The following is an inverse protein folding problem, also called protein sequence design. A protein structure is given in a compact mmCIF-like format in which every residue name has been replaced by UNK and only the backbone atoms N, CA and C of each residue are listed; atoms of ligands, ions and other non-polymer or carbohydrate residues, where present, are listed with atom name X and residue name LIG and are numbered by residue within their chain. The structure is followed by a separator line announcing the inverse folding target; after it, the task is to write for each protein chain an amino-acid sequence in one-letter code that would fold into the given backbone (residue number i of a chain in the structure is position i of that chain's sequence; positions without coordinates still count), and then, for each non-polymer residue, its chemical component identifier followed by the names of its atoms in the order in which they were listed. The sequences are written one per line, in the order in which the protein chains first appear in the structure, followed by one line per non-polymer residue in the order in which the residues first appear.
data_IF_840985973533
#
_entry.id   IF_840985973533
#
_cell.length_a   1.000
_cell.length_b   1.000
_cell.length_c   1.000
_cell.angle_alpha   90.00
_cell.angle_beta   90.00
_cell.angle_gamma   90.00
#
_symmetry.space_group_name_H-M   'P 1'
#
loop_
_entity.id
_entity.type
_entity.pdbx_description
1 polymer ?
#
# COMPACT_ATOMS: atom_id res chain seq x y z
N UNK A 1 4.10 10.60 5.43
CA UNK A 1 4.56 10.87 3.92
C UNK A 1 3.49 10.32 3.25
N UNK A 2 3.46 11.36 2.66
CA UNK A 2 1.84 11.60 1.78
C UNK A 2 2.16 10.63 0.28
N UNK A 3 1.74 9.57 0.40
CA UNK A 3 1.54 8.54 -0.54
C UNK A 3 0.44 8.75 -1.49
N UNK A 4 1.35 9.06 -2.92
CA UNK A 4 -0.25 9.06 -3.91
C UNK A 4 -0.76 7.84 -4.12
N UNK A 5 -0.09 7.05 -3.91
CA UNK A 5 -1.07 5.24 -4.39
C UNK A 5 -2.45 5.69 -3.11
N UNK A 6 -1.63 5.82 -2.16
CA UNK A 6 -2.63 5.30 -0.62
C UNK A 6 -4.03 6.51 -0.73
N UNK A 7 -3.27 8.23 -1.30
CA UNK A 7 -4.26 8.96 -0.77
C UNK A 7 -4.80 9.24 -2.13
N UNK A 8 -4.58 9.11 -2.82
CA UNK A 8 -5.06 9.60 -4.66
C UNK A 8 -4.62 10.60 -5.09
N UNK A 9 -3.25 10.76 -4.61
CA UNK A 9 -3.25 12.39 -4.57
C UNK A 9 -2.54 12.55 -5.96
N UNK A 10 -2.27 13.61 -6.72
CA UNK A 10 -1.31 13.98 -7.83
C UNK A 10 -0.35 13.89 -7.41
N UNK A 11 1.23 13.88 -8.48
CA UNK A 11 2.19 13.26 -8.34
C UNK A 11 3.13 14.75 -7.77
N UNK A 12 2.54 15.83 -8.12
CA UNK A 12 3.23 17.20 -7.72
C UNK A 12 2.33 18.06 -6.75
N UNK A 13 1.05 17.09 -6.46
CA UNK A 13 0.39 17.37 -5.30
C UNK A 13 0.73 16.89 -3.67
N UNK A 14 2.31 16.84 -3.15
CA UNK A 14 2.97 16.25 -1.96
C UNK A 14 3.45 17.22 -1.56
N UNK A 15 4.15 17.07 -0.55
CA UNK A 15 4.95 18.15 -0.19
C UNK A 15 6.15 18.91 -0.32
N UNK A 16 6.94 19.66 -0.12
CA UNK A 16 8.23 20.20 -0.58
C UNK A 16 9.18 19.38 -0.64
N UNK A 17 8.94 17.98 -1.08
CA UNK A 17 9.95 16.87 -1.65
C UNK A 17 9.48 16.46 -3.00
N UNK A 18 8.55 17.47 -3.83
CA UNK A 18 8.24 16.36 -5.06
C UNK A 18 8.94 16.07 -6.04
N UNK A 19 10.03 17.27 -6.12
CA UNK A 19 10.86 17.15 -7.28
C UNK A 19 11.69 15.70 -7.79
N UNK A 20 11.74 15.35 -6.23
CA UNK A 20 12.51 13.76 -6.25
C UNK A 20 11.68 12.97 -6.14
N UNK A 21 10.21 12.73 -6.10
CA UNK A 21 9.18 12.14 -6.36
C UNK A 21 8.72 11.87 -7.81
N UNK A 22 8.52 13.22 -8.36
CA UNK A 22 8.08 12.87 -9.84
C UNK A 22 9.12 11.81 -10.88
N UNK A 23 10.37 11.77 -9.85
CA UNK A 23 11.62 10.62 -10.50
C UNK A 23 11.31 9.00 -10.10
N UNK A 24 10.59 8.85 -9.37
CA UNK A 24 9.99 7.45 -8.71
C UNK A 24 9.47 6.48 -9.95
N UNK A 25 8.87 6.94 -10.52
CA UNK A 25 7.73 6.36 -11.26
C UNK A 25 8.84 6.13 -12.77
N UNK A 26 9.76 6.99 -13.00
CA UNK A 26 10.44 6.85 -13.91
C UNK A 26 11.32 5.79 -13.94
N UNK A 27 11.73 6.13 -12.52
CA UNK A 27 12.69 4.82 -12.28
C UNK A 27 12.29 3.69 -12.14
N UNK A 28 11.22 3.13 -11.54
CA UNK A 28 10.01 1.84 -11.83
C UNK A 28 10.17 1.32 -13.42
N UNK A 29 9.80 2.46 -13.80
CA UNK A 29 9.83 1.73 -15.51
C UNK A 29 11.15 1.22 -15.86
N UNK A 30 12.36 2.13 -15.59
CA UNK A 30 13.47 1.68 -15.91
C UNK A 30 13.70 0.61 -15.32
N UNK A 31 13.54 0.07 -14.12
CA UNK A 31 13.77 -0.86 -13.60
C UNK A 31 12.79 -1.96 -13.93
N UNK A 32 11.65 -2.32 -14.50
CA UNK A 32 10.81 -3.21 -15.05
C UNK A 32 11.21 -3.31 -16.11
N UNK A 33 11.06 -2.66 -17.16
CA UNK A 33 11.15 -2.53 -18.43
C UNK A 33 12.49 -2.82 -18.96
N UNK A 34 13.77 -2.00 -18.65
CA UNK A 34 14.90 -2.03 -18.97
C UNK A 34 15.56 -3.33 -18.27
N UNK A 35 15.76 -3.51 -16.99
CA UNK A 35 16.57 -4.02 -16.29
C UNK A 35 15.99 -5.68 -15.68
N UNK A 36 14.51 -5.87 -15.92
CA UNK A 36 13.70 -6.96 -15.56
C UNK A 36 13.05 -7.45 -16.80
N UNK A 37 13.33 -7.35 -17.57
CA UNK A 37 12.83 -8.10 -18.90
C UNK A 37 10.89 -7.79 -19.20
N UNK A 38 10.43 -6.89 -18.27
CA UNK A 38 8.89 -6.53 -18.27
C UNK A 38 8.45 -7.61 -17.87
N UNK A 39 9.24 -8.43 -16.64
CA UNK A 39 8.73 -9.83 -16.64
C UNK A 39 8.41 -10.78 -17.82
N UNK A 40 8.54 -10.31 -18.81
CA UNK A 40 8.34 -11.42 -20.10
C UNK A 40 9.88 -12.41 -20.48
N UNK A 41 10.99 -12.11 -19.80
CA UNK A 41 12.01 -12.48 -20.20
C UNK A 41 12.61 -11.76 -21.66
N UNK A 42 12.36 -10.49 -22.13
CA UNK A 42 12.39 -9.64 -22.93
C UNK A 42 13.82 -8.69 -22.91
N UNK A 43 14.61 -9.30 -23.99
CA UNK A 43 15.77 -8.35 -23.91
C UNK A 43 16.19 -7.19 -23.05
N UNK A 44 17.86 -7.56 -22.06
CA UNK A 44 17.45 -6.05 -21.43
C UNK A 44 17.98 -5.28 -22.18
N UNK A 45 18.31 -3.87 -21.51
CA UNK A 45 19.52 -3.04 -21.72
C UNK A 45 20.29 -3.52 -21.72
N UNK A 46 21.17 -3.10 -23.22
CA UNK A 46 22.97 -3.48 -23.09
C UNK A 46 23.29 -2.73 -23.94
N UNK A 47 24.94 -2.40 -23.75
CA UNK A 47 25.57 -1.19 -24.21
C UNK A 47 26.01 -1.59 -25.41
N UNK A 48 25.33 -2.27 -26.13
CA UNK A 48 25.54 -2.82 -27.32
C UNK A 48 24.85 -1.67 -28.54
N UNK A 49 25.55 -1.19 -29.46
CA UNK A 49 25.24 0.34 -29.92
C UNK A 49 24.32 -0.57 -30.99
N UNK A 50 23.15 0.12 -31.52
CA UNK A 50 21.69 -0.43 -32.17
C UNK A 50 21.53 -2.06 -32.14
N UNK A 51 21.50 -2.61 -31.36
CA UNK A 51 21.18 -3.86 -30.55
C UNK A 51 19.97 -4.33 -31.60
N UNK A 52 19.57 -5.94 -32.36
CA UNK A 52 18.75 -5.84 -33.14
C UNK A 52 17.39 -6.17 -32.39
N UNK A 53 16.28 -5.47 -32.66
CA UNK A 53 15.06 -5.74 -31.46
C UNK A 53 13.96 -6.52 -32.28
N UNK A 54 13.54 -7.64 -31.52
CA UNK A 54 12.44 -8.67 -32.22
C UNK A 54 11.13 -8.28 -31.38
N UNK A 55 9.87 -7.72 -31.76
CA UNK A 55 8.84 -7.20 -31.66
C UNK A 55 8.77 -6.21 -30.88
N UNK A 56 8.33 -5.83 -29.33
CA UNK A 56 8.02 -4.62 -28.57
C UNK A 56 9.81 -4.66 -28.10
N UNK A 57 10.19 -3.12 -28.26
CA UNK A 57 11.78 -2.94 -27.77
C UNK A 57 11.76 -2.26 -26.08
N UNK A 58 10.97 -3.30 -25.26
CA UNK A 58 10.93 -2.63 -23.99
C UNK A 58 12.42 -2.00 -23.08
N UNK A 59 13.70 -3.12 -23.77
CA UNK A 59 14.57 -2.47 -22.98
C UNK A 59 15.06 -0.96 -23.30
N UNK A 60 14.57 -0.25 -24.69
CA UNK A 60 14.67 1.15 -25.38
C UNK A 60 13.50 1.84 -25.25
N UNK A 61 12.58 1.64 -24.09
CA UNK A 61 11.02 2.15 -24.14
C UNK A 61 11.49 3.55 -24.08
N UNK A 62 12.37 4.09 -23.05
CA UNK A 62 13.13 5.82 -22.77
C UNK A 62 13.31 6.19 -24.06
N UNK A 63 14.16 5.39 -24.68
CA UNK A 63 14.49 5.87 -25.88
C UNK A 63 13.43 6.75 -26.95
N UNK A 64 12.52 5.70 -27.29
CA UNK A 64 10.94 5.84 -27.76
C UNK A 64 10.67 7.18 -27.29
N UNK A 65 10.52 7.29 -25.92
CA UNK A 65 9.72 8.61 -25.46
C UNK A 65 10.37 9.47 -25.59
N UNK A 66 11.98 9.83 -25.60
CA UNK A 66 12.58 10.69 -25.64
C UNK A 66 12.60 11.22 -27.31
N UNK A 67 12.45 10.05 -28.17
CA UNK A 67 12.51 10.64 -29.59
C UNK A 67 11.07 11.36 -29.84
N UNK A 68 9.81 10.94 -29.06
CA UNK A 68 9.00 11.56 -29.56
C UNK A 68 8.65 12.85 -28.78
N UNK A 69 9.28 12.88 -27.63
CA UNK A 69 9.49 14.45 -27.01
C UNK A 69 10.78 15.70 -27.71
N UNK A 70 11.14 14.82 -28.51
CA UNK A 70 12.35 15.32 -29.27
C UNK A 70 11.83 15.88 -30.97
N UNK A 71 11.17 14.96 -31.43
CA UNK A 71 10.50 15.49 -32.36
C UNK A 71 8.91 16.15 -32.34
N UNK A 72 8.15 16.32 -31.14
CA UNK A 72 6.94 17.24 -30.73
C UNK A 72 7.06 18.52 -31.59
N UNK A 73 6.51 18.92 -32.03
CA UNK A 73 6.64 20.63 -32.48
C UNK A 73 5.34 21.15 -31.11
N UNK A 74 6.16 22.39 -30.92
CA UNK A 74 5.68 22.17 -29.36
C UNK A 74 5.29 23.98 -29.18
N UNK A 75 4.32 24.58 -30.31
CA UNK A 75 3.41 25.74 -30.31
C UNK A 75 2.47 25.27 -29.61
N UNK A 76 2.22 25.76 -28.42
CA UNK A 76 0.75 26.13 -27.76
C UNK A 76 0.79 24.97 -26.45
N UNK A 77 1.21 24.18 -26.22
CA UNK A 77 1.41 23.12 -25.22
C UNK A 77 1.37 23.86 -24.31
N UNK A 78 0.47 23.47 -23.09
CA UNK A 78 0.31 22.98 -21.71
C UNK A 78 1.13 21.99 -20.67
N UNK A 79 2.02 22.31 -19.68
CA UNK A 79 2.80 21.41 -18.59
C UNK A 79 1.83 20.07 -18.83
N UNK A 80 0.22 20.03 -18.57
CA UNK A 80 -0.35 19.31 -18.26
C UNK A 80 -0.38 18.30 -19.52
N UNK A 81 -0.55 18.58 -21.01
CA UNK A 81 -0.30 17.96 -22.07
C UNK A 81 0.79 17.31 -22.89
N UNK A 82 2.27 17.98 -21.88
CA UNK A 82 3.55 17.32 -21.62
C UNK A 82 2.94 16.07 -20.95
N UNK A 83 2.52 15.99 -19.92
CA UNK A 83 2.58 14.74 -18.78
C UNK A 83 1.84 14.04 -18.84
N UNK A 84 0.82 14.15 -19.79
CA UNK A 84 0.06 12.99 -20.33
C UNK A 84 0.28 12.18 -21.75
N UNK A 85 1.41 13.23 -22.29
CA UNK A 85 1.64 12.72 -23.61
C UNK A 85 3.41 12.07 -22.95
N UNK A 86 3.88 12.24 -22.09
CA UNK A 86 4.61 11.14 -20.99
C UNK A 86 3.94 9.98 -20.99
N UNK A 87 2.93 10.22 -20.79
CA UNK A 87 1.83 8.72 -20.38
C UNK A 87 1.58 7.87 -21.50
N UNK A 88 0.80 8.50 -22.34
CA UNK A 88 0.84 7.99 -23.85
C UNK A 88 1.85 7.40 -24.74
N UNK A 89 2.86 7.92 -24.37
CA UNK A 89 4.51 7.84 -25.52
C UNK A 89 4.95 6.14 -24.90
N UNK A 90 4.71 6.32 -23.45
CA UNK A 90 5.31 5.72 -22.75
C UNK A 90 4.50 3.90 -22.90
N UNK A 91 3.10 4.23 -23.24
CA UNK A 91 1.96 3.23 -22.84
C UNK A 91 2.69 2.71 -24.73
N UNK A 92 2.23 3.73 -25.74
CA UNK A 92 2.59 3.37 -27.17
C UNK A 92 4.38 2.59 -27.25
N UNK A 93 5.09 3.21 -26.53
CA UNK A 93 6.60 2.64 -26.37
C UNK A 93 6.35 1.15 -26.23
N UNK A 94 5.97 0.21 -24.85
CA UNK A 94 5.63 -1.29 -24.17
C UNK A 94 4.42 -1.44 -24.91
N UNK A 95 3.55 -0.89 -25.68
CA UNK A 95 2.27 -1.93 -26.26
C UNK A 95 1.20 -1.86 -25.84
N UNK A 96 1.18 -1.90 -24.15
CA UNK A 96 0.91 -2.24 -23.01
C UNK A 96 -0.16 -1.13 -22.19
N UNK A 97 -0.84 -1.11 -21.40
CA UNK A 97 -2.38 -0.37 -20.75
C UNK A 97 -1.72 -0.26 -19.12
N UNK A 98 -1.08 0.61 -19.82
CA UNK A 98 -0.58 1.36 -18.31
C UNK A 98 -1.07 1.83 -17.34
N UNK A 99 -2.75 2.23 -17.58
CA UNK A 99 -3.00 3.55 -16.72
C UNK A 99 -3.05 2.58 -15.79
N UNK A 100 -3.66 1.48 -14.50
CA UNK A 100 -3.19 1.38 -13.10
C UNK A 100 -2.00 1.89 -12.61
N UNK A 101 -1.02 1.07 -13.64
CA UNK A 101 0.83 2.60 -13.02
C UNK A 101 0.37 3.35 -12.64
N UNK A 102 0.12 4.28 -13.74
CA UNK A 102 -0.45 5.52 -13.71
C UNK A 102 -0.52 6.63 -12.45
N UNK A 103 -2.23 5.61 -12.30
CA UNK A 103 -3.05 6.21 -11.62
C UNK A 103 -2.50 6.05 -10.20
N UNK A 104 -1.81 4.87 -10.02
CA UNK A 104 -1.72 4.41 -8.66
C UNK A 104 0.15 5.38 -8.64
N UNK A 105 0.78 5.83 -8.99
CA UNK A 105 1.73 6.46 -8.87
C UNK A 105 1.60 8.19 -9.22
N UNK A 106 0.09 8.97 -9.31
CA UNK A 106 -0.11 10.15 -9.66
C UNK A 106 -0.22 10.79 -10.37
N UNK A 107 0.28 10.52 -11.74
CA UNK A 107 0.72 11.18 -13.04
C UNK A 107 -1.41 10.72 -13.51
N UNK A 108 -2.57 10.02 -13.66
CA UNK A 108 -3.49 9.84 -14.01
C UNK A 108 -4.23 10.54 -12.56
N UNK A 109 -4.16 11.48 -11.83
CA UNK A 109 -5.00 12.28 -10.88
C UNK A 109 -5.41 13.88 -11.06
N UNK A 110 -6.36 14.44 -11.44
CA UNK A 110 -6.66 15.75 -11.59
C UNK A 110 -5.71 16.46 -10.78
N UNK A 111 -5.27 17.50 -11.70
CA UNK A 111 -4.29 18.61 -10.39
C UNK A 111 -5.10 20.21 -11.80
N UNK A 112 -4.60 21.09 -10.49
CA UNK A 112 -4.83 22.95 -10.79
C UNK A 112 -4.07 23.32 -9.86
N UNK A 113 -2.82 23.70 -9.72
CA UNK A 113 -2.22 23.99 -8.76
C UNK A 113 -0.83 25.19 -10.00
N UNK A 114 -0.25 26.18 -9.07
CA UNK A 114 0.62 26.80 -9.15
C UNK A 114 2.25 25.80 -8.89
N UNK A 115 3.13 25.91 -9.62
CA UNK A 115 4.23 24.96 -9.44
C UNK A 115 5.22 26.29 -9.87
N UNK A 116 5.93 25.98 -8.36
CA UNK A 116 7.40 26.86 -8.62
C UNK A 116 8.79 25.78 -8.71
N UNK A 117 9.53 25.83 -10.08
CA UNK A 117 10.66 25.52 -10.02
C UNK A 117 11.24 26.08 -11.17
N UNK A 118 11.88 27.35 -10.92
CA UNK A 118 12.60 28.23 -11.50
C UNK A 118 11.48 29.63 -11.87
N UNK A 119 10.56 29.57 -11.86
CA UNK A 119 9.30 30.55 -12.01
C UNK A 119 8.16 29.75 -11.54
N UNK A 120 7.23 30.57 -11.44
CA UNK A 120 5.65 30.18 -11.20
C UNK A 120 4.93 30.13 -12.52
N UNK A 121 4.63 28.59 -12.56
CA UNK A 121 3.81 28.60 -13.91
C UNK A 121 2.40 27.48 -13.45
N UNK A 122 1.35 27.10 -13.76
CA UNK A 122 0.22 26.63 -13.18
C UNK A 122 0.42 25.44 -14.31
N UNK A 123 0.13 24.32 -13.33
CA UNK A 123 0.10 22.79 -13.88
C UNK A 123 -1.52 22.41 -13.86
N UNK A 124 -2.31 22.25 -14.83
CA UNK A 124 -3.57 22.23 -14.88
C UNK A 124 -3.60 20.70 -15.90
N UNK A 125 -4.47 19.34 -14.93
CA UNK A 125 -5.39 18.17 -15.91
C UNK A 125 -6.33 17.94 -15.39
N UNK A 126 -7.25 18.09 -16.08
CA UNK A 126 -8.53 17.65 -15.78
C UNK A 126 -9.20 16.29 -15.66
N UNK A 127 -9.68 15.49 -15.36
CA UNK A 127 -10.46 15.02 -15.51
C UNK A 127 -11.12 14.11 -16.53
N UNK A 128 -11.60 15.29 -17.53
CA UNK A 128 -12.05 14.75 -18.84
C UNK A 128 -10.33 14.39 -20.33
N UNK A 129 -9.77 15.41 -19.74
CA UNK A 129 -8.20 15.07 -20.11
C UNK A 129 -7.50 13.19 -19.65
N UNK A 130 -7.87 13.27 -18.48
CA UNK A 130 -7.57 11.89 -17.99
C UNK A 130 -8.12 10.78 -18.89
N UNK A 131 -9.66 11.02 -18.58
CA UNK A 131 -10.40 10.05 -18.68
C UNK A 131 -10.35 9.42 -20.51
N UNK A 132 -10.20 10.86 -21.59
CA UNK A 132 -10.09 11.09 -23.24
C UNK A 132 -8.61 9.57 -23.26
N UNK A 133 -7.75 9.96 -22.47
CA UNK A 133 -6.26 9.20 -22.18
C UNK A 133 -6.46 7.68 -22.33
N UNK A 134 -7.39 7.73 -21.03
CA UNK A 134 -7.36 6.46 -20.22
C UNK A 134 -8.73 5.71 -21.59
N UNK A 135 -9.09 6.14 -22.48
CA UNK A 135 -10.11 5.87 -23.48
C UNK A 135 -9.41 5.16 -24.33
N UNK A 136 -8.57 5.99 -24.81
CA UNK A 136 -7.56 5.90 -25.97
C UNK A 136 -6.88 4.74 -25.65
N UNK A 137 -5.96 4.68 -24.40
CA UNK A 137 -4.98 3.88 -24.00
C UNK A 137 -5.19 1.86 -24.30
N UNK A 138 -6.57 1.71 -23.67
CA UNK A 138 -7.39 0.86 -23.28
C UNK A 138 -7.95 0.53 -24.74
N UNK A 139 -7.86 0.96 -25.85
CA UNK A 139 -8.66 0.92 -26.49
C UNK A 139 -7.27 0.98 -27.70
N UNK A 140 -6.33 0.75 -27.60
CA UNK A 140 -5.22 0.55 -28.94
C UNK A 140 -4.21 -0.42 -28.25
N UNK A 141 -4.16 -0.55 -26.72
CA UNK A 141 -3.15 -1.36 -25.94
C UNK A 141 -4.02 -2.39 -25.26
N UNK A 142 -4.52 -3.30 -25.69
CA UNK A 142 -5.46 -4.25 -24.88
C UNK A 142 -4.66 -5.31 -23.83
N UNK A 143 -3.46 -5.15 -23.53
CA UNK A 143 -2.07 -5.98 -23.12
C UNK A 143 -2.43 -5.38 -21.24
N UNK A 144 -2.30 -5.84 -20.67
CA UNK A 144 -1.81 -5.63 -19.33
C UNK A 144 -0.08 -5.87 -19.12
N UNK A 145 0.91 -5.07 -17.98
CA UNK A 145 2.19 -5.88 -17.81
C UNK A 145 1.93 -6.84 -17.03
N UNK A 146 3.05 -7.62 -17.25
CA UNK A 146 2.47 -8.70 -16.64
C UNK A 146 2.61 -8.88 -15.09
N UNK A 147 3.13 -8.08 -14.42
CA UNK A 147 3.03 -7.48 -12.84
C UNK A 147 1.96 -6.46 -12.78
N UNK A 148 0.97 -6.75 -12.01
CA UNK A 148 -0.30 -5.67 -11.72
C UNK A 148 0.34 -5.04 -10.58
N UNK A 149 1.70 -4.91 -10.13
CA UNK A 149 2.73 -3.97 -8.73
C UNK A 149 3.57 -3.41 -8.98
N UNK A 150 3.54 -2.99 -10.47
CA UNK A 150 5.15 -2.48 -10.93
C UNK A 150 5.52 -1.29 -9.82
N UNK A 151 4.42 -0.54 -9.19
CA UNK A 151 4.94 0.60 -8.21
C UNK A 151 5.28 -0.04 -7.06
N UNK A 152 5.93 -1.26 -6.64
CA UNK A 152 6.62 -1.78 -5.71
C UNK A 152 7.78 -2.22 -5.88
N UNK A 153 8.08 -1.71 -7.69
CA UNK A 153 9.45 -2.77 -7.65
C UNK A 153 10.43 -1.48 -7.47
N UNK A 154 11.95 -2.06 -6.89
CA UNK A 154 13.01 -1.25 -6.28
C UNK A 154 14.25 -1.65 -6.73
N UNK A 155 15.27 -1.36 -6.91
CA UNK A 155 16.67 -2.43 -6.68
C UNK A 155 16.76 -3.28 -6.26
N UNK A 156 15.97 -3.77 -4.85
CA UNK A 156 15.80 -4.48 -4.05
C UNK A 156 15.14 -5.51 -4.37
N UNK A 157 14.14 -4.99 -5.33
CA UNK A 157 13.43 -6.38 -5.46
C UNK A 157 13.57 -6.76 -6.83
N UNK A 158 14.35 -5.83 -8.25
CA UNK A 158 14.00 -6.19 -9.08
C UNK A 158 14.09 -7.49 -9.78
N UNK A 159 15.58 -8.52 -8.62
CA UNK A 159 15.74 -9.63 -9.58
C UNK A 159 14.24 -10.60 -9.29
N UNK A 160 13.75 -10.41 -8.70
CA UNK A 160 11.92 -10.85 -8.27
C UNK A 160 10.93 -10.95 -9.32
N UNK A 161 11.06 -9.46 -10.03
CA UNK A 161 10.76 -9.28 -11.27
C UNK A 161 11.10 -10.10 -12.35
N UNK A 162 12.43 -9.76 -12.34
CA UNK A 162 13.31 -10.68 -13.69
C UNK A 162 13.22 -12.08 -13.88
N UNK A 163 13.38 -12.44 -12.83
CA UNK A 163 12.99 -14.08 -12.96
C UNK A 163 12.25 -14.93 -12.24
N UNK A 164 10.88 -13.83 -11.81
CA UNK A 164 9.69 -14.14 -11.42
C UNK A 164 9.44 -15.21 -10.36
N UNK A 165 10.01 -14.59 -9.43
CA UNK A 165 10.07 -15.55 -8.35
C UNK A 165 9.11 -15.27 -7.49
N UNK A 166 8.29 -16.45 -7.29
CA UNK A 166 7.19 -16.93 -6.08
C UNK A 166 7.56 -16.12 -4.60
N UNK A 167 6.15 -15.42 -4.48
CA UNK A 167 6.33 -14.79 -3.13
C UNK A 167 5.95 -16.39 -1.91
N UNK A 168 7.14 -16.47 -0.43
CA UNK A 168 6.55 -17.50 0.20
C UNK A 168 7.01 -17.41 1.58
N UNK A 169 6.11 -17.48 2.58
CA UNK A 169 6.87 -17.36 3.78
C UNK A 169 5.53 -18.25 4.87
N UNK A 170 5.41 -18.05 6.02
CA UNK A 170 4.69 -18.45 6.83
C UNK A 170 4.11 -17.60 8.09
N UNK A 171 2.93 -16.86 7.59
CA UNK A 171 2.37 -16.00 9.05
C UNK A 171 3.37 -16.15 10.23
N UNK A 172 3.45 -14.69 11.23
CA UNK A 172 4.40 -14.30 12.21
C UNK A 172 5.52 -15.54 11.96
N UNK A 173 6.45 -16.02 11.02
CA UNK A 173 7.90 -16.68 11.12
C UNK A 173 8.53 -15.43 10.54
N UNK A 174 9.67 -15.55 11.44
CA UNK A 174 10.60 -14.19 11.08
C UNK A 174 10.10 -12.62 11.38
N UNK A 175 8.82 -12.60 12.43
CA UNK A 175 8.48 -11.60 12.49
C UNK A 175 8.91 -10.82 14.00
N UNK A 176 9.11 -9.94 14.22
CA UNK A 176 9.51 -9.28 15.65
C UNK A 176 8.94 -7.80 15.60
N UNK A 177 7.88 -7.55 16.51
CA UNK A 177 6.69 -6.16 16.59
C UNK A 177 8.21 -5.37 17.52
N UNK A 178 8.30 -4.78 16.95
CA UNK A 178 9.88 -3.79 17.69
C UNK A 178 8.89 -2.16 18.24
N UNK A 179 8.78 -2.51 20.21
CA UNK A 179 8.50 -1.19 20.41
C UNK A 179 9.65 -0.07 20.35
N UNK A 180 9.21 0.77 19.39
CA UNK A 180 10.30 2.41 19.53
C UNK A 180 8.84 3.24 20.03
N UNK A 181 9.49 4.56 20.47
CA UNK A 181 8.72 5.18 21.68
C UNK A 181 8.46 6.60 20.57
N UNK A 182 8.74 6.51 19.12
CA UNK A 182 8.11 7.53 18.13
C UNK A 182 7.65 6.64 16.81
N UNK A 183 8.44 5.48 16.43
CA UNK A 183 7.51 5.02 15.62
C UNK A 183 7.14 3.69 15.51
N UNK A 184 6.71 2.49 16.06
CA UNK A 184 6.58 0.97 16.44
C UNK A 184 6.56 0.32 14.70
N UNK A 185 7.51 -0.83 15.04
CA UNK A 185 7.76 -1.35 13.07
C UNK A 185 7.71 -2.67 13.65
N UNK A 186 7.09 -3.59 12.38
CA UNK A 186 7.96 -5.07 12.39
C UNK A 186 8.86 -5.02 11.69
N UNK A 187 10.18 -5.86 13.03
CA UNK A 187 11.04 -6.25 11.64
C UNK A 187 10.80 -7.56 11.05
N UNK A 188 11.03 -7.49 10.06
CA UNK A 188 10.69 -8.86 9.40
C UNK A 188 12.04 -9.51 8.71
N UNK A 189 12.28 -10.69 8.50
CA UNK A 189 13.46 -11.50 8.00
C UNK A 189 13.16 -12.15 6.91
N UNK A 190 14.19 -12.02 6.02
CA UNK A 190 13.87 -12.63 4.60
C UNK A 190 14.15 -13.76 4.32
N UNK A 191 15.33 -14.36 5.16
CA UNK A 191 15.41 -16.01 5.48
C UNK A 191 14.18 -16.81 5.58
N UNK A 192 13.19 -16.02 6.19
CA UNK A 192 11.53 -16.80 6.39
C UNK A 192 10.49 -15.96 5.73
N UNK A 193 10.64 -14.85 4.61
CA UNK A 193 9.69 -13.77 3.83
C UNK A 193 10.58 -13.80 2.51
N UNK A 194 10.60 -14.93 1.84
CA UNK A 194 11.30 -14.60 0.23
C UNK A 194 10.40 -13.99 -1.05
N UNK A 195 11.33 -13.45 -1.49
CA UNK A 195 10.45 -12.59 -2.96
C UNK A 195 9.48 -11.97 -2.94
N UNK A 196 9.52 -11.28 -1.56
CA UNK A 196 8.36 -10.05 -1.28
C UNK A 196 8.76 -9.09 -1.85
N UNK A 197 8.51 -8.05 -2.71
CA UNK A 197 8.29 -7.09 -3.51
C UNK A 197 8.15 -5.80 -2.65
N UNK A 198 6.86 -5.76 -1.45
CA UNK A 198 6.57 -4.56 -1.04
C UNK A 198 5.61 -5.49 0.23
N UNK A 199 5.42 -4.58 1.42
CA UNK A 199 4.74 -4.61 2.63
C UNK A 199 3.50 -4.10 2.34
N UNK A 200 2.41 -4.39 2.55
CA UNK A 200 0.79 -3.90 3.06
C UNK A 200 0.46 -3.60 3.99
N UNK A 201 0.22 -2.54 4.91
CA UNK A 201 -0.39 -2.26 5.95
C UNK A 201 -1.74 -1.71 5.59
N UNK A 202 -2.81 -2.69 6.66
CA UNK A 202 -4.13 -2.49 5.96
C UNK A 202 -4.44 -2.02 7.97
N UNK A 203 -5.77 -1.06 7.95
CA UNK A 203 -6.08 -0.83 9.36
C UNK A 203 -7.12 -2.02 9.36
N UNK A 204 -7.72 -1.07 10.55
CA UNK A 204 -8.97 -2.52 11.32
C UNK A 204 -10.37 -2.53 10.09
N UNK A 205 -10.54 -1.72 9.31
CA UNK A 205 -11.51 -1.70 8.50
C UNK A 205 -10.87 -2.06 7.02
N UNK A 206 -9.90 -2.43 6.99
CA UNK A 206 -9.42 -3.05 5.52
C UNK A 206 -9.02 -2.31 4.33
N UNK A 207 -8.98 -0.98 4.96
CA UNK A 207 -7.93 0.37 4.14
C UNK A 207 -6.80 0.06 4.24
N UNK A 208 -6.25 0.17 2.94
CA UNK A 208 -4.80 0.59 3.10
C UNK A 208 -4.28 1.94 3.46
N UNK A 209 -3.21 1.34 4.41
CA UNK A 209 -2.63 2.59 5.42
C UNK A 209 -1.20 3.00 5.01
N UNK A 210 -0.75 1.80 4.87
CA UNK A 210 0.69 2.26 4.50
C UNK A 210 1.12 1.35 3.59
N UNK A 211 2.27 1.20 3.15
CA UNK A 211 2.97 0.40 2.24
C UNK A 211 4.73 0.35 2.42
N UNK A 212 5.81 -0.57 2.53
CA UNK A 212 6.83 -0.60 2.84
C UNK A 212 7.71 -1.02 1.37
N UNK A 213 8.25 -0.90 1.14
CA UNK A 213 9.31 -1.37 0.34
C UNK A 213 10.54 -2.27 0.76
N UNK A 214 10.51 -3.26 0.16
CA UNK A 214 11.56 -4.75 0.45
C UNK A 214 12.90 -3.71 0.55
N UNK A 215 13.25 -4.15 2.07
CA UNK A 215 15.08 -3.67 2.32
C UNK A 215 14.70 -2.24 2.79
N UNK A 216 13.47 -2.10 3.21
CA UNK A 216 13.67 -0.17 3.75
C UNK A 216 14.34 -0.64 5.43
N UNK A 217 15.06 -0.05 5.21
CA UNK A 217 16.15 0.02 6.96
C UNK A 217 16.91 -1.06 7.17
N UNK A 218 17.04 -1.72 5.56
CA UNK A 218 17.92 -2.66 5.42
C UNK A 218 18.50 -2.25 3.77
N UNK A 219 19.74 -1.95 3.67
CA UNK A 219 21.01 -2.01 2.32
C UNK A 219 21.16 -3.11 1.67
N UNK A 220 21.59 -4.52 2.62
CA UNK A 220 21.48 -5.69 2.33
C UNK A 220 20.61 -6.36 2.00
N UNK A 221 19.11 -6.00 1.86
CA UNK A 221 17.61 -6.34 1.84
C UNK A 221 17.82 -8.14 2.52
N UNK A 222 18.37 -8.11 3.69
CA UNK A 222 17.99 -9.09 4.50
C UNK A 222 16.84 -9.40 5.02
N UNK A 223 16.24 -7.96 5.51
CA UNK A 223 15.14 -7.73 6.07
C UNK A 223 14.71 -6.66 5.79
N UNK A 224 13.65 -6.61 6.30
CA UNK A 224 12.39 -4.75 6.52
C UNK A 224 12.08 -4.55 7.94
N UNK A 225 12.18 -3.09 7.97
CA UNK A 225 11.25 -2.40 8.82
C UNK A 225 10.20 -1.99 8.89
N UNK A 226 9.32 -2.68 9.00
CA UNK A 226 7.66 -2.47 7.97
C UNK A 226 7.05 -1.52 9.02
N UNK A 227 6.68 -0.22 9.00
CA UNK A 227 6.06 0.73 10.18
C UNK A 227 4.50 0.03 10.71
N UNK A 228 4.42 0.05 11.91
CA UNK A 228 3.36 -0.72 12.26
C UNK A 228 2.89 0.03 13.74
N UNK A 229 2.21 1.17 13.24
CA UNK A 229 1.39 2.64 14.16
C UNK A 229 0.29 1.99 15.07
N UNK A 230 -0.16 2.13 15.90
CA UNK A 230 -1.70 2.18 16.41
C UNK A 230 -2.52 2.55 15.98
N UNK A 231 -3.70 1.50 15.48
CA UNK A 231 -4.50 1.34 13.91
C UNK A 231 -4.25 0.66 13.03
N UNK A 232 -3.18 0.48 12.97
CA UNK A 232 -2.29 -1.07 11.77
C UNK A 232 -3.03 -1.63 12.13
N UNK A 233 -3.60 -2.97 11.70
CA UNK A 233 -4.30 -4.34 11.86
C UNK A 233 -3.65 -5.37 11.17
N UNK A 234 -3.58 -5.41 9.99
CA UNK A 234 -2.76 -6.55 8.73
C UNK A 234 -2.17 -5.71 8.01
N UNK A 235 -0.69 -6.76 8.21
CA UNK A 235 0.45 -6.67 6.68
C UNK A 235 0.52 -8.34 6.13
N UNK A 236 0.49 -7.64 4.56
CA UNK A 236 0.70 -8.61 3.80
C UNK A 236 2.15 -8.64 3.21
N UNK A 237 2.59 -9.48 3.26
CA UNK A 237 3.55 -9.24 2.01
C UNK A 237 3.26 -9.49 0.75
N UNK A 238 3.92 -8.56 -0.64
CA UNK A 238 3.37 -8.94 -2.04
C UNK A 238 4.44 -9.62 -2.72
N UNK A 239 3.70 -10.31 -3.91
CA UNK A 239 4.57 -10.74 -5.00
C UNK A 239 5.10 -10.14 -6.28
N UNK A 240 5.56 -10.40 -6.85
CA UNK A 240 6.18 -9.47 -7.96
C UNK A 240 4.49 -9.65 -8.91
N UNK A 241 3.84 -10.58 -8.67
CA UNK A 241 2.72 -11.09 -9.23
C UNK A 241 1.19 -10.56 -8.82
N UNK A 242 1.21 -9.86 -7.51
CA UNK A 242 0.54 -9.34 -6.72
C UNK A 242 -0.04 -10.69 -5.76
N UNK A 243 0.40 -11.35 -5.54
CA UNK A 243 -0.46 -12.46 -4.73
C UNK A 243 0.05 -12.03 -3.37
N UNK A 244 -0.89 -11.92 -2.35
CA UNK A 244 -0.48 -11.13 -0.92
C UNK A 244 -0.30 -12.51 -0.02
N UNK A 245 0.29 -12.38 0.89
CA UNK A 245 0.37 -13.65 2.23
C UNK A 245 0.55 -12.78 3.46
N UNK A 246 -0.48 -13.03 4.00
CA UNK A 246 -0.51 -12.45 5.53
C UNK A 246 0.79 -12.77 6.54
N UNK A 247 1.11 -11.66 6.55
CA UNK A 247 2.50 -11.66 7.53
C UNK A 247 2.22 -11.35 9.07
N UNK A 248 1.50 -10.34 9.52
CA UNK A 248 1.00 -9.95 10.68
C UNK A 248 -0.53 -9.72 10.91
N UNK A 249 -1.41 -9.80 12.15
CA UNK A 249 -0.60 -10.30 13.30
C UNK A 249 -0.64 -12.41 13.34
N UNK A 250 -0.02 -13.03 13.87
CA UNK A 250 0.58 -14.48 14.16
C UNK A 250 -0.65 -14.95 14.27
N UNK A 251 -1.25 -14.65 15.11
CA UNK A 251 -2.70 -15.31 15.66
C UNK A 251 -3.34 -15.79 14.61
N UNK A 252 -3.52 -15.50 13.54
CA UNK A 252 -4.44 -16.09 12.09
C UNK A 252 -4.26 -17.31 11.89
N UNK A 253 -3.45 -17.99 11.99
CA UNK A 253 -3.08 -19.06 11.43
C UNK A 253 -3.08 -20.28 13.20
N UNK A 254 -4.48 -20.42 12.88
CA UNK A 254 -5.02 -22.07 13.80
C UNK A 254 -6.58 -22.35 13.56
N UNK A 255 -6.83 -22.26 12.31
CA UNK A 255 -8.37 -22.46 11.87
C UNK A 255 -8.77 -21.88 10.54
N UNK A 256 -9.45 -23.02 9.97
CA UNK A 256 -10.31 -22.29 8.65
C UNK A 256 -11.36 -21.78 9.63
N UNK A 257 -11.50 -20.63 9.19
CA UNK A 257 -12.45 -19.34 9.76
C UNK A 257 -12.84 -19.43 8.67
N UNK A 258 -14.03 -19.33 7.82
CA UNK A 258 -15.03 -18.70 7.19
C UNK A 258 -15.16 -17.79 8.20
N UNK A 259 -15.29 -16.28 7.42
CA UNK A 259 -15.55 -14.96 8.14
C UNK A 259 -17.23 -15.15 8.76
N UNK A 260 -16.65 -15.91 9.80
CA UNK A 260 -18.55 -15.95 10.54
C UNK A 260 -18.80 -14.90 10.98
N UNK A 261 -19.35 -13.96 10.48
CA UNK A 261 -20.11 -12.51 10.89
C UNK A 261 -20.25 -12.42 12.59
N UNK A 262 -19.78 -11.64 13.05
CA UNK A 262 -19.12 -11.04 14.20
C UNK A 262 -20.30 -11.37 15.08
N UNK A 263 -19.35 -12.23 16.38
CA UNK A 263 -20.11 -13.01 17.30
C UNK A 263 -20.40 -11.46 18.41
N UNK A 264 -19.53 -10.30 18.37
CA UNK A 264 -19.39 -9.11 19.34
C UNK A 264 -19.79 -8.15 18.74
N UNK A 265 -20.38 -6.95 20.32
CA UNK A 265 -20.84 -5.89 19.58
C UNK A 265 -21.07 -4.90 20.67
N UNK A 266 -20.71 -3.88 20.87
CA UNK A 266 -20.74 -3.18 21.91
C UNK A 266 -22.15 -1.94 21.93
N UNK A 267 -22.42 -1.66 22.63
CA UNK A 267 -23.98 -0.99 22.56
C UNK A 267 -23.76 0.22 24.38
N UNK A 268 -23.95 1.46 23.84
CA UNK A 268 -24.40 1.88 23.03
C UNK A 268 -22.90 2.08 22.00
N UNK A 269 -23.23 2.27 20.72
CA UNK A 269 -21.94 3.06 20.00
C UNK A 269 -22.47 3.74 18.75
N UNK A 270 -22.03 5.24 18.95
CA UNK A 270 -21.30 5.80 19.38
C UNK A 270 -22.04 5.80 21.19
N UNK A 271 -21.21 5.97 22.25
CA UNK A 271 -21.29 5.97 23.63
C UNK A 271 -20.67 7.58 23.84
N UNK A 272 -21.61 8.66 24.77
CA UNK A 272 -20.85 9.69 25.45
C UNK A 272 -20.06 9.46 26.67
N UNK A 273 -19.31 10.05 27.03
CA UNK A 273 -18.15 9.69 27.93
C UNK A 273 -18.81 9.62 29.27
N UNK A 274 -19.89 9.99 29.92
CA UNK A 274 -20.78 9.20 31.13
C UNK A 274 -21.70 8.16 30.74
N UNK A 275 -21.91 7.73 29.69
CA UNK A 275 -23.03 6.67 29.37
C UNK A 275 -22.20 5.31 29.63
N UNK A 276 -21.45 5.03 29.72
CA UNK A 276 -20.40 3.80 29.73
C UNK A 276 -20.87 2.98 28.59
N UNK A 277 -20.12 1.44 28.42
CA UNK A 277 -20.55 0.41 27.42
C UNK A 277 -20.86 -0.67 27.66
N UNK A 278 -21.40 -1.26 26.83
CA UNK A 278 -21.73 -2.76 27.34
C UNK A 278 -21.42 -3.64 26.35
N UNK A 279 -20.99 -4.59 26.56
CA UNK A 279 -20.48 -5.86 26.06
C UNK A 279 -21.64 -6.59 25.44
N UNK A 280 -21.91 -7.25 24.26
CA UNK A 280 -22.22 -8.21 24.14
C UNK A 280 -22.46 -9.34 22.92
N UNK A 281 -21.68 -10.39 23.25
CA UNK A 281 -21.25 -11.78 23.06
C UNK A 281 -22.18 -12.56 22.85
N UNK A 282 -22.53 -13.01 21.29
CA UNK A 282 -23.51 -13.92 20.60
C UNK A 282 -22.90 -15.35 21.25
N UNK A 283 -23.84 -16.11 22.01
CA UNK A 283 -23.83 -17.20 22.28
C UNK A 283 -22.58 -17.54 23.21
N UNK A 284 -22.65 -16.66 24.77
CA UNK A 284 -21.50 -16.47 25.69
C UNK A 284 -21.35 -17.07 26.62
N UNK A 285 -20.98 -18.02 26.09
CA UNK A 285 -19.78 -19.42 26.60
C UNK A 285 -18.68 -19.07 27.71
N UNK A 286 -18.22 -19.42 29.06
CA UNK A 286 -17.14 -19.41 29.67
C UNK A 286 -16.43 -18.35 29.51
N UNK A 287 -15.04 -17.80 29.99
CA UNK A 287 -14.32 -16.52 30.47
C UNK A 287 -13.60 -15.98 29.47
N UNK A 288 -13.41 -14.81 29.27
CA UNK A 288 -12.95 -13.74 28.21
C UNK A 288 -11.98 -13.07 29.13
N UNK A 289 -10.48 -13.03 28.20
CA UNK A 289 -9.49 -11.85 28.27
C UNK A 289 -9.98 -10.68 27.71
N UNK A 290 -10.34 -9.57 28.22
CA UNK A 290 -10.74 -8.69 27.83
C UNK A 290 -9.47 -7.66 27.63
N UNK A 291 -9.22 -6.44 26.30
CA UNK A 291 -7.90 -5.22 26.58
C UNK A 291 -9.04 -4.69 25.95
N UNK A 292 -8.77 -2.95 26.16
CA UNK A 292 -9.24 -2.24 25.48
C UNK A 292 -8.40 -1.38 25.29
N UNK A 293 -8.16 -0.60 24.07
CA UNK A 293 -6.97 0.08 24.19
C UNK A 293 -7.62 1.72 23.88
N UNK A 294 -7.18 2.58 23.18
CA UNK A 294 -7.65 4.08 23.24
C UNK A 294 -6.88 3.95 21.76
N UNK A 295 -7.03 4.83 20.96
CA UNK A 295 -6.51 5.01 18.82
C UNK A 295 -5.02 5.47 19.13
N UNK A 296 -4.48 5.73 20.41
CA UNK A 296 -2.84 6.07 20.86
C UNK A 296 -2.56 4.98 21.41
N UNK A 297 -2.69 3.69 21.29
CA UNK A 297 -2.44 2.65 22.12
C UNK A 297 -2.30 2.11 23.36
N UNK A 298 -2.85 3.23 24.44
CA UNK A 298 -2.68 3.08 25.76
C UNK A 298 -3.89 2.11 26.08
N UNK A 299 -3.61 1.46 26.81
CA UNK A 299 -4.85 0.21 27.63
C UNK A 299 -5.38 1.52 28.75
N UNK A 300 -7.02 1.36 28.21
CA UNK A 300 -7.72 1.52 28.85
C UNK A 300 -8.61 0.51 29.83
N UNK A 301 -8.29 -0.76 29.70
CA UNK A 301 -9.38 -1.43 30.50
C UNK A 301 -8.66 -2.61 30.20
N UNK A 302 -8.33 -3.86 31.30
CA UNK A 302 -7.90 -5.12 31.21
C UNK A 302 -8.23 -6.33 32.37
N UNK A 303 -9.11 -6.66 31.98
CA UNK A 303 -9.66 -7.49 32.08
C UNK A 303 -10.22 -8.92 31.86
N UNK A 304 -9.87 -10.18 33.01
CA UNK A 304 -10.73 -11.55 32.81
C UNK A 304 -11.86 -11.62 33.54
N UNK A 305 -12.82 -12.22 32.84
CA UNK A 305 -14.09 -12.83 33.62
C UNK A 305 -15.20 -13.61 32.38
N UNK A 306 -16.13 -13.97 33.15
CA UNK A 306 -17.21 -14.29 31.86
C UNK A 306 -18.09 -12.31 31.73
N UNK A 307 -18.98 -12.43 30.15
CA UNK A 307 -19.11 -11.23 29.66
C UNK A 307 -19.91 -10.53 30.82
N UNK A 308 -20.73 -10.78 31.62
CA UNK A 308 -21.73 -10.14 32.79
C UNK A 308 -20.61 -9.43 34.11
N UNK A 309 -19.29 -10.33 34.18
CA UNK A 309 -18.57 -9.29 35.04
C UNK A 309 -17.58 -8.78 34.45
N UNK A 310 -17.05 -8.98 33.11
CA UNK A 310 -16.64 -7.98 32.26
C UNK A 310 -17.55 -6.55 32.32
N UNK A 311 -19.01 -6.79 32.10
CA UNK A 311 -19.68 -5.55 31.58
C UNK A 311 -19.71 -4.75 33.56
N UNK A 312 -19.61 -5.86 34.18
CA UNK A 312 -19.77 -4.71 35.65
C UNK A 312 -18.17 -4.30 35.90
N UNK A 313 -17.06 -4.68 35.28
CA UNK A 313 -15.79 -3.64 35.53
C UNK A 313 -15.89 -2.57 34.63
N UNK A 314 -16.39 -2.77 33.67
CA UNK A 314 -16.82 -1.89 32.06
C UNK A 314 -17.29 -0.49 33.33
N UNK A 315 -18.19 -0.71 33.59
CA UNK A 315 -19.77 0.32 34.55
C UNK A 315 -18.37 1.25 35.28
N UNK A 316 -17.24 0.81 36.04
CA UNK A 316 -16.91 0.95 37.11
C UNK A 316 -15.25 1.68 36.79
N UNK A 317 -15.20 1.90 35.09
CA UNK A 317 -14.30 2.65 34.95
C UNK A 317 -14.65 3.75 34.73
N UNK A 318 -13.90 5.03 35.51
CA UNK A 318 -13.52 6.59 35.33
C UNK A 318 -13.68 6.96 33.63
N UNK A 319 -14.92 7.03 33.77
CA UNK A 319 -15.16 7.71 31.77
C UNK A 319 -14.32 7.67 31.55
N UNK A 320 -14.61 7.04 29.83
CA UNK A 320 -13.48 6.80 28.95
C UNK A 320 -13.53 8.61 28.43
N UNK A 321 -12.10 9.12 27.62
CA UNK A 321 -12.33 9.78 27.32
C UNK A 321 -12.96 10.23 25.87
N UNK A 322 -13.31 11.62 24.85
CA UNK A 322 -13.40 10.97 24.18
C UNK A 322 -12.63 10.72 22.74
N UNK A 323 -13.31 9.93 21.78
CA UNK A 323 -11.96 8.99 20.97
C UNK A 323 -12.60 7.63 20.91
N UNK A 324 -11.73 7.10 19.79
CA UNK A 324 -11.90 5.94 19.50
C UNK A 324 -11.26 4.92 20.34
N UNK A 325 -11.60 3.77 20.46
CA UNK A 325 -11.20 2.74 21.26
C UNK A 325 -11.77 1.42 20.80
N UNK A 326 -10.58 0.58 20.59
CA UNK A 326 -10.30 -0.45 20.27
C UNK A 326 -10.42 -1.73 21.66
N UNK A 327 -11.44 -2.94 21.24
CA UNK A 327 -11.56 -3.99 22.70
C UNK A 327 -11.08 -5.13 21.19
N UNK A 328 -10.38 -5.72 22.06
CA UNK A 328 -9.83 -7.37 22.04
C UNK A 328 -10.59 -7.91 23.20
N UNK A 329 -11.16 -9.25 22.79
CA UNK A 329 -11.69 -10.54 23.72
C UNK A 329 -11.00 -11.77 23.69
N UNK A 330 -10.48 -12.43 24.56
CA UNK A 330 -9.59 -13.53 23.92
C UNK A 330 -10.20 -14.95 24.57
N UNK A 331 -10.58 -16.32 23.77
CA UNK A 331 -11.08 -16.97 24.82
C UNK A 331 -10.41 -18.33 24.20
N UNK A 332 -9.74 -18.78 25.04
CA UNK A 332 -8.31 -19.90 24.71
C UNK A 332 -7.71 -19.47 23.26
N UNK A 333 -7.97 -19.66 22.08
CA UNK A 333 -7.51 -19.66 20.46
C UNK A 333 -8.22 -18.88 20.08
N UNK A 334 -9.91 -18.26 20.36
CA UNK A 334 -10.38 -17.50 19.93
C UNK A 334 -10.12 -15.89 20.04
N UNK A 335 -10.15 -15.54 19.25
CA UNK A 335 -9.67 -13.62 19.75
C UNK A 335 -10.80 -13.48 19.01
N UNK A 336 -12.28 -12.30 19.30
CA UNK A 336 -13.02 -11.42 18.60
C UNK A 336 -12.50 -9.78 18.99
N UNK A 337 -12.77 -8.86 17.65
CA UNK A 337 -12.20 -7.63 17.92
C UNK A 337 -13.66 -6.57 17.78
N UNK A 338 -13.64 -5.81 18.26
CA UNK A 338 -14.81 -4.47 17.51
C UNK A 338 -13.74 -3.27 18.21
N UNK A 339 -14.52 -2.20 17.71
CA UNK A 339 -14.33 -0.66 18.37
C UNK A 339 -15.63 -0.24 18.93
N UNK A 340 -15.52 1.27 19.68
CA UNK A 340 -16.53 2.27 20.05
C UNK A 340 -16.22 3.51 20.14
N UNK A 341 -16.88 4.25 19.98
CA UNK A 341 -16.69 5.59 19.70
C UNK A 341 -17.36 6.45 21.11
N UNK A 342 -16.35 6.97 21.39
CA UNK A 342 -16.77 7.98 22.73
C UNK A 342 -16.99 9.71 22.74
N UNK A 343 -18.03 10.10 22.41
CA UNK A 343 -18.17 11.19 22.00
C UNK A 343 -18.31 11.97 23.10
#
# INVERSE_FOLDING_TARGET
IDSTYIHGKALQDVRYDYPFRVLIPFWQLELYYQLAGACRNAPLLTYEENPPSVGVDYAHWYGYVAEKARTLTRPDMSNGELLLNFVKYTCEAVQEDLTDFFINTGFLIPIDKDIEDYWVDRLTVTQEQIDELILYIKSNFPNKPVSPVIQYISAHSKDMFLNRLPLSGETGKGVKLISDEEAPFLYIDHSEWKNAVAYETYDSTGQLVHVTITGTDDVSNQTTSVLYRTGDYQVYAVGFDGSRILVYPKEIINGKHEVQKLKVSISPNPTSAQQGIQLSVKDALGEYQCCIYNSAGNEAFNGKGEVSVLNQRLKNISHFLPGTYFIRLSKGKETFATHFIVQ
#
